data_IF_169610194174
#
_entry.id   IF_169610194174
#
_cell.length_a   1.000
_cell.length_b   1.000
_cell.length_c   1.000
_cell.angle_alpha   90.00
_cell.angle_beta   90.00
_cell.angle_gamma   90.00
#
_symmetry.space_group_name_H-M   'P 1'
#
loop_
_entity.id
_entity.type
_entity.pdbx_description
1 polymer ?
#
# COMPACT_ATOMS: atom_id res chain seq x y z
N UNK A 1 -18.48 -10.26 -11.52
CA UNK A 1 -19.24 -10.47 -10.10
C UNK A 1 -17.83 -11.16 -9.21
N UNK A 2 -17.08 -10.34 -8.43
CA UNK A 2 -15.87 -10.99 -7.49
C UNK A 2 -16.60 -12.00 -7.14
N UNK A 3 -15.41 -13.09 -7.16
CA UNK A 3 -15.79 -14.20 -6.01
C UNK A 3 -15.29 -14.19 -4.55
N UNK A 4 -16.80 -15.03 -3.83
CA UNK A 4 -16.48 -15.14 -2.90
C UNK A 4 -14.98 -14.97 -2.34
N UNK A 5 -14.32 -15.40 -2.30
CA UNK A 5 -13.16 -16.17 -2.13
C UNK A 5 -12.60 -15.10 -2.05
N UNK A 6 -12.31 -14.06 -3.06
CA UNK A 6 -11.85 -12.52 -2.68
C UNK A 6 -12.16 -11.64 -1.83
N UNK A 7 -13.46 -11.45 -1.19
CA UNK A 7 -13.74 -10.96 -0.40
C UNK A 7 -13.39 -11.86 0.84
N UNK A 8 -13.31 -12.99 1.33
CA UNK A 8 -12.19 -13.73 2.04
C UNK A 8 -11.13 -13.05 2.74
N UNK A 9 -10.46 -12.97 1.37
CA UNK A 9 -9.03 -12.81 1.50
C UNK A 9 -9.00 -11.21 1.74
N UNK A 10 -9.59 -10.29 1.42
CA UNK A 10 -9.41 -8.86 1.38
C UNK A 10 -9.74 -8.79 3.11
N UNK A 11 -11.23 -9.39 3.75
CA UNK A 11 -11.28 -9.53 5.08
C UNK A 11 -10.41 -9.95 5.85
N UNK A 12 -10.17 -10.91 5.70
CA UNK A 12 -8.81 -11.66 6.36
C UNK A 12 -8.01 -11.21 6.12
N UNK A 13 -7.57 -10.95 5.68
CA UNK A 13 -5.94 -9.72 5.70
C UNK A 13 -6.26 -8.49 6.55
N UNK A 14 -7.47 -7.53 6.12
CA UNK A 14 -7.62 -6.46 7.09
C UNK A 14 -7.90 -6.84 8.42
N UNK A 15 -8.50 -8.02 8.72
CA UNK A 15 -8.67 -8.77 10.10
C UNK A 15 -7.46 -8.74 11.12
N UNK A 16 -6.67 -9.27 9.94
CA UNK A 16 -5.11 -9.57 10.58
C UNK A 16 -4.33 -8.73 10.77
N UNK A 17 -3.98 -7.79 9.29
CA UNK A 17 -3.27 -6.39 9.34
C UNK A 17 -3.97 -5.70 10.48
N UNK A 18 -5.13 -5.54 11.24
CA UNK A 18 -5.51 -4.81 12.49
C UNK A 18 -4.65 -5.16 13.80
N UNK A 19 -5.20 -6.77 14.21
CA UNK A 19 -4.45 -7.49 15.22
C UNK A 19 -2.97 -7.34 15.25
N UNK A 20 -2.60 -7.31 14.50
CA UNK A 20 -0.54 -7.56 13.93
C UNK A 20 0.01 -6.02 13.93
N UNK A 21 -0.60 -5.14 13.86
CA UNK A 21 -0.40 -3.47 14.10
C UNK A 21 -1.14 -3.59 15.91
N UNK A 22 -2.03 -4.00 16.22
CA UNK A 22 -2.07 -3.98 17.74
C UNK A 22 -0.88 -4.10 18.60
N UNK A 23 -0.91 -5.83 18.19
CA UNK A 23 -0.01 -6.21 18.92
C UNK A 23 1.82 -5.48 18.50
N UNK A 24 1.64 -5.14 17.84
CA UNK A 24 3.09 -4.85 17.10
C UNK A 24 3.47 -3.20 17.87
N UNK A 25 2.20 -2.64 18.19
CA UNK A 25 2.45 -1.13 19.03
C UNK A 25 2.29 -1.30 20.46
N UNK A 26 1.96 -2.13 21.24
CA UNK A 26 2.27 -2.88 21.99
C UNK A 26 3.47 -3.43 22.29
N UNK A 27 4.08 -4.37 21.75
CA UNK A 27 5.36 -4.62 21.66
C UNK A 27 6.41 -3.56 21.46
N UNK A 28 6.18 -2.97 20.61
CA UNK A 28 7.31 -1.37 20.36
C UNK A 28 6.96 -0.60 21.20
N UNK A 29 6.01 -0.17 22.00
CA UNK A 29 6.28 1.17 22.84
C UNK A 29 5.78 1.98 22.04
N UNK A 30 5.13 1.77 20.89
CA UNK A 30 4.90 2.92 19.73
C UNK A 30 3.37 3.42 20.05
N UNK A 31 3.18 5.22 20.09
CA UNK A 31 1.75 5.56 20.07
C UNK A 31 1.75 5.70 18.93
N UNK A 32 -0.14 5.64 18.68
CA UNK A 32 -0.74 5.70 17.32
C UNK A 32 -0.58 7.50 16.37
N UNK A 33 0.03 7.61 15.26
CA UNK A 33 -0.02 7.97 14.62
C UNK A 33 -0.90 8.78 13.57
N UNK A 34 -1.80 9.82 13.96
CA UNK A 34 -2.96 10.49 13.06
C UNK A 34 -3.90 9.52 12.54
N UNK A 35 -4.63 9.54 11.52
CA UNK A 35 -5.71 8.82 10.98
C UNK A 35 -5.22 7.50 9.76
N UNK A 36 -5.74 6.59 10.72
CA UNK A 36 -5.00 5.42 10.16
C UNK A 36 -3.43 5.03 10.15
N UNK A 37 -3.03 5.75 11.34
CA UNK A 37 -2.11 5.31 11.24
C UNK A 37 -0.92 6.34 10.15
N UNK A 38 -1.85 7.05 9.57
CA UNK A 38 -0.43 8.02 8.47
C UNK A 38 -0.38 9.34 9.13
N UNK A 39 1.00 9.64 8.96
CA UNK A 39 1.80 11.02 8.89
C UNK A 39 3.02 11.41 8.47
N UNK A 40 2.86 12.48 7.57
CA UNK A 40 4.24 12.72 6.53
C UNK A 40 4.99 13.31 8.09
N UNK A 41 6.09 12.80 7.51
CA UNK A 41 7.64 13.05 8.06
C UNK A 41 8.45 14.05 8.15
N UNK A 42 7.90 14.65 7.07
CA UNK A 42 8.47 15.76 6.66
C UNK A 42 7.80 16.52 5.22
N UNK A 43 8.56 17.52 5.10
CA UNK A 43 8.01 18.66 3.95
C UNK A 43 8.32 17.94 2.48
N UNK A 44 9.34 17.37 2.11
CA UNK A 44 9.76 16.49 1.22
C UNK A 44 8.99 15.36 0.93
N UNK A 45 8.48 14.67 1.56
CA UNK A 45 7.59 13.14 1.82
C UNK A 45 6.72 13.85 0.97
N UNK A 46 5.43 15.01 1.48
CA UNK A 46 4.38 15.81 1.27
C UNK A 46 4.50 15.46 -0.59
N UNK A 47 5.64 16.85 -1.20
CA UNK A 47 6.19 16.71 -2.10
C UNK A 47 6.32 15.55 -3.16
N UNK A 48 7.12 14.49 -2.78
CA UNK A 48 7.26 13.28 -3.36
C UNK A 48 6.15 12.36 -3.71
N UNK A 49 4.72 12.45 -2.50
CA UNK A 49 3.81 11.57 -3.11
C UNK A 49 2.99 12.78 -4.00
N UNK A 50 2.91 13.68 -4.10
CA UNK A 50 2.23 14.79 -5.31
C UNK A 50 3.01 14.49 -6.32
N UNK A 51 3.97 14.59 -6.20
CA UNK A 51 5.05 14.36 -7.75
C UNK A 51 4.56 12.89 -8.19
N UNK A 52 4.81 11.54 -7.25
CA UNK A 52 4.16 10.56 -7.34
C UNK A 52 2.80 10.43 -8.10
N UNK A 53 2.08 10.97 -7.54
CA UNK A 53 0.49 10.65 -8.30
C UNK A 53 0.44 11.25 -9.51
N UNK A 54 0.65 12.68 -9.47
CA UNK A 54 0.99 12.99 -10.71
C UNK A 54 1.38 12.38 -11.93
N UNK A 55 2.72 11.95 -11.75
CA UNK A 55 2.78 10.95 -13.02
C UNK A 55 2.26 10.09 -13.19
N UNK A 56 1.86 9.59 -11.62
CA UNK A 56 1.25 8.40 -12.05
C UNK A 56 0.00 8.73 -12.88
N UNK A 57 -1.13 9.87 -12.69
CA UNK A 57 -1.94 10.33 -13.09
C UNK A 57 -1.90 10.11 -14.38
N UNK A 58 -1.21 10.97 -14.73
CA UNK A 58 -0.59 11.30 -16.60
C UNK A 58 -0.16 9.90 -17.41
N UNK A 59 0.32 9.29 -16.55
CA UNK A 59 0.73 8.06 -16.96
C UNK A 59 -0.27 7.14 -17.74
N UNK A 60 -0.97 6.71 -16.03
CA UNK A 60 -2.07 5.91 -16.61
C UNK A 60 -3.25 6.27 -17.69
N UNK A 61 -3.35 7.43 -17.71
CA UNK A 61 -4.40 8.58 -18.50
C UNK A 61 -3.27 7.58 -20.18
N UNK A 62 -2.30 8.29 -20.25
CA UNK A 62 -1.56 7.74 -21.47
C UNK A 62 -1.32 6.15 -21.64
N UNK A 63 -1.66 5.61 -20.55
CA UNK A 63 -1.20 4.03 -20.56
C UNK A 63 -2.86 2.59 -21.12
N UNK A 64 -4.04 4.12 -21.01
CA UNK A 64 -4.94 3.33 -20.80
C UNK A 64 -5.91 3.65 -22.45
N UNK A 65 -5.04 4.98 -22.84
CA UNK A 65 -5.76 5.29 -24.34
C UNK A 65 -4.62 4.78 -25.29
N UNK A 66 -3.35 3.72 -24.80
CA UNK A 66 -2.29 3.27 -25.93
C UNK A 66 -3.13 1.91 -25.98
N UNK A 67 -3.39 1.51 -25.59
CA UNK A 67 -3.53 -0.35 -25.81
C UNK A 67 -5.05 -0.54 -25.17
N UNK A 68 -5.96 -0.92 -25.83
CA UNK A 68 -7.15 -1.36 -26.05
C UNK A 68 -7.62 -2.48 -24.95
N UNK A 69 -6.12 -3.33 -24.47
CA UNK A 69 -6.54 -4.21 -23.23
C UNK A 69 -6.01 -3.79 -21.90
N UNK A 70 -5.32 -2.80 -21.86
CA UNK A 70 -4.93 -2.44 -20.86
C UNK A 70 -5.71 -2.12 -19.41
N UNK A 71 -4.98 -3.14 -18.77
CA UNK A 71 -5.99 -3.27 -17.60
C UNK A 71 -5.27 -2.20 -16.10
N UNK A 72 -6.22 -1.16 -15.81
CA UNK A 72 -5.89 -0.27 -15.36
C UNK A 72 -5.96 -1.19 -13.77
N UNK A 73 -5.86 -2.43 -13.13
CA UNK A 73 -5.46 -3.08 -11.60
C UNK A 73 -3.83 -3.28 -11.41
N UNK A 74 -3.24 -3.51 -13.38
CA UNK A 74 -1.84 -3.56 -13.06
C UNK A 74 -1.26 -2.12 -12.49
N UNK A 75 -1.75 -1.07 -13.02
CA UNK A 75 -1.34 0.49 -13.22
C UNK A 75 -1.59 0.63 -11.50
N UNK A 76 -2.75 0.93 -10.89
CA UNK A 76 -2.74 0.51 -9.25
C UNK A 76 -2.04 -0.44 -7.97
N UNK A 77 -1.83 -1.08 -9.19
CA UNK A 77 -0.79 -1.92 -8.37
C UNK A 77 0.34 -1.50 -8.29
N UNK A 78 1.10 -1.05 -9.22
CA UNK A 78 2.65 -0.01 -9.65
C UNK A 78 2.46 0.90 -8.44
N UNK A 79 1.77 1.27 -8.74
CA UNK A 79 1.74 2.75 -7.57
C UNK A 79 1.42 2.47 -5.91
N UNK A 80 0.20 1.73 -6.04
CA UNK A 80 -0.01 1.95 -4.77
C UNK A 80 1.97 0.86 -3.50
N UNK A 81 1.93 -0.10 -5.04
CA UNK A 81 3.55 -0.38 -4.37
C UNK A 81 4.86 0.23 -3.91
N UNK A 82 4.68 1.56 -5.05
CA UNK A 82 5.92 2.68 -5.25
C UNK A 82 5.30 3.36 -4.12
N UNK A 83 4.12 3.95 -3.99
CA UNK A 83 3.54 4.87 -2.28
C UNK A 83 3.98 3.98 -1.29
N UNK A 84 3.47 3.33 -0.86
CA UNK A 84 3.91 2.30 0.17
C UNK A 84 5.56 1.98 0.24
N UNK A 85 6.20 1.93 -0.64
CA UNK A 85 7.71 1.79 -0.89
C UNK A 85 8.21 3.28 -0.14
N UNK A 86 7.62 3.91 -0.91
CA UNK A 86 8.59 5.69 -0.75
C UNK A 86 8.67 5.82 0.88
N UNK A 87 6.51 5.44 1.52
CA UNK A 87 6.59 5.94 2.62
C UNK A 87 7.31 5.38 3.64
N UNK A 88 7.66 4.10 3.17
CA UNK A 88 8.62 2.98 4.21
C UNK A 88 9.68 3.67 3.87
N UNK A 89 10.01 4.15 3.21
CA UNK A 89 11.52 4.46 3.04
C UNK A 89 11.98 6.13 3.95
N UNK A 90 10.57 6.71 3.53
CA UNK A 90 10.80 8.33 3.84
C UNK A 90 10.53 7.97 5.59
N UNK A 91 10.26 7.05 5.86
CA UNK A 91 9.88 7.16 7.74
C UNK A 91 11.07 5.98 8.29
N UNK A 92 11.75 5.45 7.50
CA UNK A 92 13.13 5.05 8.01
C UNK A 92 14.25 5.68 8.04
N UNK A 93 14.05 6.72 6.78
CA UNK A 93 15.29 7.45 6.63
C UNK A 93 15.30 8.88 7.46
N UNK A 94 14.44 9.14 7.57
CA UNK A 94 13.57 10.41 8.41
C UNK A 94 13.08 10.65 10.04
N UNK A 95 12.57 9.59 10.36
CA UNK A 95 11.77 9.42 11.77
C UNK A 95 12.05 7.90 12.11
N UNK A 96 13.09 7.18 12.46
CA UNK A 96 13.34 6.01 12.22
C UNK A 96 13.13 5.74 13.66
N UNK A 97 13.17 6.66 14.89
CA UNK A 97 13.45 6.49 16.42
C UNK A 97 11.64 6.32 16.08
N UNK A 98 10.80 6.69 15.46
CA UNK A 98 9.19 6.16 15.83
C UNK A 98 8.99 4.44 15.21
N UNK A 99 9.91 4.37 14.94
CA UNK A 99 9.86 2.90 14.18
C UNK A 99 8.76 2.60 13.30
N UNK A 100 7.56 3.50 12.69
CA UNK A 100 6.39 3.20 12.32
C UNK A 100 6.90 2.93 10.64
N UNK A 101 8.17 3.02 10.20
CA UNK A 101 8.81 1.87 9.06
C UNK A 101 8.59 0.51 8.78
N UNK A 102 8.21 0.18 10.48
CA UNK A 102 8.36 -1.26 10.56
C UNK A 102 6.81 -1.76 10.13
N UNK A 103 5.99 -1.03 10.55
CA UNK A 103 4.89 -0.92 10.33
C UNK A 103 4.20 -0.83 8.74
N UNK A 104 4.78 -0.33 8.53
CA UNK A 104 4.46 0.23 6.53
C UNK A 104 5.26 -0.71 5.86
N UNK A 105 6.22 -1.29 6.25
CA UNK A 105 7.19 -2.15 5.65
C UNK A 105 6.41 -3.66 5.64
N UNK A 106 5.69 -3.80 6.93
CA UNK A 106 4.69 -5.02 6.97
C UNK A 106 3.88 -4.90 6.84
N UNK A 107 3.05 -4.16 6.41
CA UNK A 107 2.05 -3.45 5.79
C UNK A 107 2.26 -3.79 4.09
N UNK A 108 3.25 -3.19 3.76
CA UNK A 108 3.75 -3.07 2.30
C UNK A 108 3.72 -4.76 1.67
N UNK A 109 4.25 -5.70 2.64
CA UNK A 109 4.25 -7.20 2.63
C UNK A 109 3.02 -8.12 2.74
N UNK A 110 2.17 -7.53 3.81
CA UNK A 110 0.54 -7.77 3.21
C UNK A 110 -0.02 -7.53 2.62
N UNK A 111 0.55 -5.83 1.57
CA UNK A 111 -0.33 -5.80 0.32
C UNK A 111 0.25 -6.76 -0.95
N UNK A 112 1.68 -6.83 -1.06
CA UNK A 112 1.93 -7.93 -2.06
C UNK A 112 1.44 -9.41 -1.85
N UNK A 113 1.57 -9.69 -0.75
CA UNK A 113 0.82 -11.23 -0.48
C UNK A 113 -0.71 -11.18 -0.61
N UNK A 114 -1.61 -9.96 -0.04
CA UNK A 114 -2.78 -10.24 -0.42
C UNK A 114 -2.64 -10.22 -2.14
N UNK A 115 -2.41 -9.33 -3.07
CA UNK A 115 -2.81 -8.88 -4.48
C UNK A 115 -1.58 -10.79 -4.88
N UNK A 116 -1.00 -11.21 -4.76
CA UNK A 116 -0.16 -12.75 -4.83
C UNK A 116 -1.39 -13.75 -4.80
N UNK A 117 -1.94 -13.56 -3.68
CA UNK A 117 -3.32 -14.31 -3.13
C UNK A 117 -4.37 -14.10 -4.55
N UNK A 118 -4.84 -13.08 -4.98
CA UNK A 118 -5.98 -12.34 -5.29
C UNK A 118 -5.36 -13.20 -6.65
N UNK A 119 -4.43 -12.54 -7.52
CA UNK A 119 -3.79 -13.10 -8.77
C UNK A 119 -3.88 -14.43 -8.49
N UNK A 120 -3.74 -15.38 -7.97
CA UNK A 120 -3.54 -16.50 -7.99
C UNK A 120 -4.77 -17.29 -7.65
N UNK A 121 -6.13 -16.52 -6.80
CA UNK A 121 -7.24 -17.35 -7.10
C UNK A 121 -8.55 -16.66 -7.93
N UNK A 122 -8.10 -15.34 -8.43
CA UNK A 122 -9.16 -14.55 -9.81
C UNK A 122 -7.68 -13.99 -10.30
N UNK A 123 -6.85 -14.68 -11.44
CA UNK A 123 -6.06 -13.56 -12.13
C UNK A 123 -7.06 -12.54 -12.60
N UNK A 124 -6.71 -11.32 -12.18
CA UNK A 124 -6.90 -10.03 -12.18
C UNK A 124 -8.11 -10.34 -13.75
N UNK A 125 -9.24 -10.82 -14.16
CA UNK A 125 -10.18 -11.41 -14.95
C UNK A 125 -9.86 -11.01 -16.19
N UNK A 126 -9.31 -12.20 -16.81
CA UNK A 126 -8.69 -12.90 -17.99
C UNK A 126 -9.98 -11.69 -19.08
#
# INVERSE_FOLDING_TARGET
MWNSSVWIIIIGIAIGGYFLEQFLRRKLNMEKRGFFGYKYVNSLHVKLEIVLFIIYFVSSMIYVNSDENANIGYAFFIFFATLWTLRAWMEWKFDRESKEYILSTIGLLAFVVMISLLLYFDPISA
#
